data_IF_960019230487
#
_entry.id   IF_960019230487
#
_cell.length_a   1.000
_cell.length_b   1.000
_cell.length_c   1.000
_cell.angle_alpha   90.00
_cell.angle_beta   90.00
_cell.angle_gamma   90.00
#
_symmetry.space_group_name_H-M   'P 1'
#
loop_
_entity.id
_entity.type
_entity.pdbx_description
1 polymer ?
#
# COMPACT_ATOMS: atom_id res chain seq x y z
N UNK A 1 -9.60 2.41 -18.25
CA UNK A 1 -9.62 2.83 -17.08
C UNK A 1 -11.09 2.16 -16.50
N UNK A 2 -10.54 1.40 -15.31
CA UNK A 2 -11.19 1.11 -14.80
C UNK A 2 -12.48 1.41 -14.20
N UNK A 3 -13.58 1.61 -14.57
CA UNK A 3 -15.06 2.14 -14.15
C UNK A 3 -15.63 1.72 -12.72
N UNK A 4 -16.08 2.57 -12.24
CA UNK A 4 -16.46 1.81 -10.50
C UNK A 4 -18.27 2.21 -10.99
N UNK A 5 -19.15 1.01 -9.87
CA UNK A 5 -20.23 1.12 -10.14
C UNK A 5 -21.09 1.54 -8.46
N UNK A 6 -20.05 1.86 -7.87
CA UNK A 6 -20.28 2.28 -6.54
C UNK A 6 -19.80 3.62 -6.67
N UNK A 7 -19.32 4.63 -5.61
CA UNK A 7 -19.14 6.27 -5.69
C UNK A 7 -17.03 5.72 -5.61
N UNK A 8 -16.75 6.88 -6.71
CA UNK A 8 -15.14 6.35 -6.88
C UNK A 8 -14.63 7.27 -5.63
N UNK A 9 -13.27 6.80 -5.41
CA UNK A 9 -12.22 7.07 -4.41
C UNK A 9 -11.92 8.81 -4.82
N UNK A 10 -12.24 9.17 -3.42
CA UNK A 10 -11.76 10.95 -3.54
C UNK A 10 -10.97 11.14 -2.35
N UNK A 11 -9.81 11.99 -2.98
CA UNK A 11 -8.83 12.79 -2.28
C UNK A 11 -9.09 13.85 -1.80
N UNK A 12 -8.46 14.74 -0.79
CA UNK A 12 -8.64 16.16 -0.82
C UNK A 12 -7.51 16.39 0.12
N UNK A 13 -6.59 17.19 -0.36
CA UNK A 13 -5.40 17.86 0.53
C UNK A 13 -6.19 18.94 1.70
N UNK A 14 -5.58 18.43 2.61
CA UNK A 14 -6.74 19.68 3.68
C UNK A 14 -5.77 20.20 4.55
N UNK A 15 -4.35 19.73 5.12
CA UNK A 15 -3.02 20.71 5.47
C UNK A 15 -1.61 20.20 4.42
N UNK A 16 -1.16 21.40 4.42
CA UNK A 16 0.24 21.23 3.44
C UNK A 16 1.31 22.07 3.97
N UNK A 17 2.64 22.25 3.88
CA UNK A 17 3.20 23.48 3.98
C UNK A 17 3.15 24.60 3.21
N UNK A 18 3.26 25.54 3.23
CA UNK A 18 3.29 26.62 2.70
C UNK A 18 4.10 26.66 0.92
N UNK A 19 5.37 26.62 1.31
CA UNK A 19 6.54 26.20 0.69
C UNK A 19 7.28 25.20 0.28
N UNK A 20 6.41 23.71 0.11
CA UNK A 20 6.99 22.64 0.53
C UNK A 20 8.54 22.23 -0.17
N UNK A 21 8.53 22.54 -1.72
CA UNK A 21 9.45 22.29 -2.98
C UNK A 21 10.69 23.39 -2.63
N UNK A 22 10.09 24.73 -2.20
CA UNK A 22 11.57 25.61 -1.99
C UNK A 22 12.03 25.48 -0.39
N UNK A 23 11.10 24.94 0.30
CA UNK A 23 11.87 24.45 1.68
C UNK A 23 13.06 23.38 1.59
N UNK A 24 12.36 22.51 0.55
CA UNK A 24 13.98 21.20 0.38
C UNK A 24 15.11 21.88 0.02
N UNK A 25 14.78 23.15 -0.92
CA UNK A 25 16.17 23.33 -1.45
C UNK A 25 16.74 24.41 -0.42
N UNK A 26 15.99 24.87 0.36
CA UNK A 26 16.32 25.63 1.42
C UNK A 26 17.70 25.20 2.42
N UNK A 27 16.57 23.72 2.76
CA UNK A 27 17.66 23.18 3.85
C UNK A 27 18.43 22.34 2.96
N UNK A 28 18.71 21.83 1.78
CA UNK A 28 19.91 21.76 1.34
C UNK A 28 20.77 22.66 1.25
N UNK A 29 20.70 24.04 0.62
CA UNK A 29 21.09 24.94 0.77
C UNK A 29 21.79 25.17 1.74
N UNK A 30 21.51 25.31 3.30
CA UNK A 30 22.07 25.66 4.25
C UNK A 30 22.96 24.55 5.07
N UNK A 31 22.75 23.47 4.71
CA UNK A 31 23.56 22.27 4.93
C UNK A 31 25.64 23.29 4.76
N UNK A 32 25.04 23.78 3.46
CA UNK A 32 26.42 23.87 3.05
C UNK A 32 26.92 25.70 2.88
N UNK A 33 25.76 26.63 3.75
CA UNK A 33 25.85 28.08 3.86
C UNK A 33 27.13 28.38 4.74
N UNK A 34 27.84 29.17 4.71
CA UNK A 34 28.70 29.67 5.48
C UNK A 34 28.02 30.88 5.94
N UNK A 35 26.43 31.29 5.68
CA UNK A 35 26.19 32.26 6.16
C UNK A 35 24.77 32.40 7.31
N UNK A 36 24.67 30.74 7.26
CA UNK A 36 23.44 30.67 8.65
C UNK A 36 22.41 29.99 7.72
N UNK A 37 21.40 30.09 8.23
CA UNK A 37 20.06 28.98 7.44
C UNK A 37 19.51 30.05 6.30
N UNK A 38 19.76 29.54 4.90
CA UNK A 38 18.47 29.56 3.86
C UNK A 38 16.64 29.46 4.51
N UNK A 39 16.51 30.50 3.85
CA UNK A 39 14.91 30.75 4.03
C UNK A 39 14.12 30.76 2.68
N UNK A 40 12.35 29.87 2.45
CA UNK A 40 11.97 29.37 1.47
C UNK A 40 11.63 30.38 0.34
N UNK A 41 11.87 31.95 1.28
CA UNK A 41 11.23 33.04 0.79
C UNK A 41 12.63 33.38 -0.14
N UNK A 42 13.76 33.23 0.10
CA UNK A 42 14.75 33.31 -0.51
C UNK A 42 15.37 32.58 -1.75
N UNK A 43 14.99 31.19 -1.60
CA UNK A 43 14.85 30.85 -2.63
C UNK A 43 13.73 31.02 -3.30
N UNK A 44 12.62 31.15 -3.57
CA UNK A 44 11.65 31.85 -4.58
C UNK A 44 12.08 33.24 -4.86
N UNK A 45 13.16 33.84 -4.44
CA UNK A 45 13.63 35.29 -4.96
C UNK A 45 12.14 36.34 -4.75
N UNK A 46 11.87 36.03 -3.76
CA UNK A 46 10.83 37.31 -3.30
C UNK A 46 11.67 38.64 -2.92
N UNK A 47 13.08 38.35 -1.95
CA UNK A 47 13.93 40.19 -2.08
C UNK A 47 14.28 40.52 -3.46
N UNK A 48 14.18 39.78 -4.82
CA UNK A 48 14.70 40.28 -5.71
C UNK A 48 13.20 40.80 -6.70
N UNK A 49 13.73 42.05 -6.97
CA UNK A 49 12.67 43.06 -7.40
C UNK A 49 12.88 42.94 -8.97
N UNK A 50 14.19 42.38 -9.44
CA UNK A 50 14.32 42.22 -10.79
C UNK A 50 13.68 41.00 -11.47
N UNK A 51 12.31 41.09 -12.27
CA UNK A 51 11.66 39.88 -12.92
C UNK A 51 13.08 38.90 -13.64
N UNK A 52 13.71 39.14 -14.05
CA UNK A 52 15.13 38.30 -14.93
C UNK A 52 15.73 38.04 -14.07
N UNK A 53 16.24 38.58 -12.80
CA UNK A 53 17.03 37.83 -11.84
C UNK A 53 16.23 37.28 -10.86
N UNK A 54 15.07 37.21 -10.76
CA UNK A 54 14.30 36.10 -9.95
C UNK A 54 14.22 34.57 -10.67
N UNK A 55 14.13 35.40 -12.63
CA UNK A 55 13.94 33.96 -12.95
C UNK A 55 15.24 32.70 -13.06
N UNK A 56 16.49 33.70 -13.02
CA UNK A 56 17.67 32.84 -13.20
C UNK A 56 18.14 32.36 -11.87
N UNK A 57 17.22 32.75 -10.21
CA UNK A 57 17.23 32.00 -9.10
C UNK A 57 16.29 31.02 -9.27
N UNK A 58 15.11 30.98 -9.78
CA UNK A 58 13.94 30.30 -9.96
C UNK A 58 14.98 28.81 -10.78
N UNK A 59 15.56 28.98 -12.10
CA UNK A 59 16.52 28.10 -12.69
C UNK A 59 17.69 27.04 -11.91
N UNK A 60 18.33 28.16 -11.20
CA UNK A 60 19.23 27.19 -10.88
C UNK A 60 18.50 26.71 -8.93
N UNK A 61 17.64 27.11 -8.13
CA UNK A 61 16.61 26.03 -7.66
C UNK A 61 16.22 24.59 -8.27
N UNK A 62 15.54 25.00 -9.36
CA UNK A 62 15.26 23.41 -10.19
C UNK A 62 16.14 23.08 -10.51
N UNK A 63 17.05 23.15 -10.83
CA UNK A 63 18.16 22.42 -11.25
C UNK A 63 19.71 21.99 -9.75
N UNK A 64 18.89 23.14 -8.88
CA UNK A 64 19.98 22.13 -7.54
C UNK A 64 18.72 21.10 -7.01
N UNK A 65 17.64 21.46 -6.85
CA UNK A 65 16.00 19.92 -6.95
C UNK A 65 16.46 18.85 -7.09
N UNK A 66 17.08 19.39 -8.76
CA UNK A 66 16.84 17.89 -9.39
C UNK A 66 18.43 17.12 -8.85
N UNK A 67 19.73 18.27 -8.92
CA UNK A 67 21.25 17.49 -8.53
C UNK A 67 20.96 16.90 -7.54
N UNK A 68 20.08 17.23 -6.04
CA UNK A 68 20.33 16.61 -5.04
C UNK A 68 19.07 15.45 -4.92
N UNK A 69 18.15 15.31 -5.81
CA UNK A 69 17.11 14.30 -5.85
C UNK A 69 17.78 12.99 -6.58
N UNK A 70 18.76 13.23 -7.50
CA UNK A 70 19.38 12.58 -8.17
C UNK A 70 20.85 11.71 -7.50
N UNK A 71 21.43 12.36 -6.67
CA UNK A 71 22.36 11.96 -5.58
C UNK A 71 21.39 11.76 -4.24
N UNK A 72 20.17 10.79 -4.04
CA UNK A 72 19.74 10.43 -3.33
C UNK A 72 19.53 11.18 -1.82
N UNK A 73 19.97 12.67 -1.47
CA UNK A 73 19.52 13.31 -0.80
C UNK A 73 18.10 13.84 -0.15
N UNK A 74 17.35 12.66 -0.09
CA UNK A 74 16.10 12.72 -0.07
C UNK A 74 15.19 13.42 1.02
N UNK A 75 16.63 13.25 2.29
CA UNK A 75 15.88 13.86 3.58
C UNK A 75 15.73 15.38 3.34
N UNK A 76 15.81 16.11 2.46
CA UNK A 76 15.77 17.32 2.24
C UNK A 76 14.15 17.44 1.23
N UNK A 77 13.33 16.59 1.28
CA UNK A 77 12.74 16.78 0.70
C UNK A 77 11.39 15.75 2.04
N UNK A 78 12.00 15.55 2.86
CA UNK A 78 10.99 14.67 4.23
C UNK A 78 10.47 15.69 5.31
N UNK A 79 11.23 16.72 5.32
CA UNK A 79 10.57 17.88 5.68
C UNK A 79 9.21 18.52 5.35
N UNK A 80 8.82 18.46 4.32
CA UNK A 80 7.47 18.85 3.40
C UNK A 80 6.44 17.12 3.90
N UNK A 81 5.27 17.72 4.79
CA UNK A 81 4.52 16.79 5.09
C UNK A 81 2.85 17.54 4.48
N UNK A 82 2.13 16.43 4.16
CA UNK A 82 0.72 16.56 3.12
C UNK A 82 -0.28 15.33 3.89
N UNK A 83 -1.37 16.24 4.64
CA UNK A 83 -2.14 15.55 5.05
C UNK A 83 -3.59 15.82 4.08
N UNK A 84 -3.91 14.54 3.75
CA UNK A 84 -5.06 14.14 2.62
C UNK A 84 -6.37 13.91 3.60
N UNK A 85 -7.51 14.17 3.24
CA UNK A 85 -8.93 13.28 3.56
C UNK A 85 -8.84 12.14 2.54
N UNK A 86 -9.05 11.28 2.80
CA UNK A 86 -9.10 10.36 1.72
C UNK A 86 -10.86 9.82 2.09
N UNK A 87 -11.42 9.18 0.87
CA UNK A 87 -13.27 8.88 1.06
C UNK A 87 -13.10 7.80 -0.14
N UNK A 88 -14.57 6.87 -0.06
CA UNK A 88 -14.57 5.63 -0.46
C UNK A 88 -13.33 4.93 -1.41
N UNK A 89 -12.40 4.81 -0.72
CA UNK A 89 -11.52 3.76 -0.71
C UNK A 89 -11.48 2.54 -0.11
N UNK A 90 -11.16 1.40 -0.69
CA UNK A 90 -11.64 -0.19 -0.16
C UNK A 90 -10.24 -0.27 1.03
N UNK A 91 -11.12 -0.89 1.82
CA UNK A 91 -9.45 -1.33 2.90
C UNK A 91 -8.34 -2.38 2.45
N UNK A 92 -8.70 -2.87 1.09
CA UNK A 92 -7.92 -3.36 0.78
C UNK A 92 -6.88 -2.02 0.34
N UNK A 93 -6.94 -1.32 -0.83
CA UNK A 93 -6.04 -0.52 -0.56
C UNK A 93 -5.12 0.33 0.24
N UNK A 94 -6.03 0.44 1.46
CA UNK A 94 -5.65 0.97 2.81
C UNK A 94 -4.21 0.24 3.23
N UNK A 95 -4.80 -1.43 3.52
CA UNK A 95 -3.71 -2.25 4.11
C UNK A 95 -2.86 -2.69 3.51
N UNK A 96 -2.89 -3.31 2.14
CA UNK A 96 -2.20 -3.81 1.40
C UNK A 96 -1.10 -2.33 0.82
N UNK A 97 -1.22 -1.16 0.37
CA UNK A 97 -0.75 0.00 0.04
C UNK A 97 -0.35 1.04 0.85
N UNK A 98 -1.14 1.38 1.44
CA UNK A 98 -0.74 2.82 2.25
C UNK A 98 -0.38 2.19 3.98
N UNK A 99 -0.10 0.92 4.09
CA UNK A 99 0.10 0.41 5.64
C UNK A 99 1.38 -0.26 5.11
N UNK A 100 1.62 -0.86 3.87
CA UNK A 100 2.74 -1.24 3.78
C UNK A 100 4.51 -0.90 4.12
N UNK A 101 4.32 -0.09 4.25
CA UNK A 101 5.38 1.09 5.66
C UNK A 101 4.89 1.71 6.49
N UNK A 102 6.42 1.99 7.35
CA UNK A 102 6.01 2.74 8.77
C UNK A 102 6.34 4.15 8.95
N UNK A 103 6.34 4.85 7.39
CA UNK A 103 6.49 6.07 7.31
C UNK A 103 5.20 6.68 7.10
N UNK A 104 3.95 6.89 7.95
CA UNK A 104 2.61 7.69 7.27
C UNK A 104 2.17 7.83 9.22
N UNK A 105 1.09 8.73 8.96
CA UNK A 105 -0.05 8.68 9.96
C UNK A 105 -1.24 8.61 9.27
N UNK A 106 -2.12 7.54 9.95
CA UNK A 106 -3.45 7.42 9.85
C UNK A 106 -4.36 7.38 10.43
N UNK A 107 -5.92 8.16 10.49
CA UNK A 107 -6.48 7.94 11.56
C UNK A 107 -8.13 7.67 10.43
N UNK A 108 -8.48 6.22 11.00
CA UNK A 108 -9.56 5.78 9.74
C UNK A 108 -10.63 5.52 10.81
N UNK A 109 -11.97 5.21 10.10
CA UNK A 109 -13.25 5.26 10.23
C UNK A 109 -12.67 3.39 10.84
N UNK A 110 -13.45 3.06 12.57
CA UNK A 110 -13.11 2.01 12.81
C UNK A 110 -14.77 0.98 12.60
N UNK A 111 -14.32 -0.33 12.07
CA UNK A 111 -15.26 -1.24 12.13
C UNK A 111 -15.48 -2.01 13.50
N UNK A 112 -14.78 -1.54 14.35
CA UNK A 112 -15.13 -1.70 15.91
C UNK A 112 -16.49 -1.29 16.21
N UNK A 113 -16.64 0.19 16.22
CA UNK A 113 -17.61 0.75 16.01
C UNK A 113 -18.26 1.72 15.75
N UNK A 114 -18.16 1.64 14.14
CA UNK A 114 -19.54 1.96 12.94
C UNK A 114 -19.90 0.30 12.56
N UNK A 115 -20.76 0.57 12.36
CA UNK A 115 -22.02 -0.52 11.63
C UNK A 115 -21.70 -0.59 10.16
N UNK A 116 -21.32 -1.39 9.40
CA UNK A 116 -21.08 -1.61 7.95
C UNK A 116 -22.52 -1.49 7.42
N UNK A 117 -23.08 -0.42 6.59
CA UNK A 117 -24.56 -0.74 5.81
C UNK A 117 -24.14 -0.94 4.33
N UNK A 118 -25.21 -1.67 3.59
CA UNK A 118 -25.86 -1.88 2.57
C UNK A 118 -24.85 -0.81 1.61
N UNK A 119 -24.24 -0.90 0.66
CA UNK A 119 -23.60 -0.10 -0.37
C UNK A 119 -22.03 0.50 0.43
N UNK A 120 -21.76 0.13 1.36
CA UNK A 120 -20.55 0.41 1.74
C UNK A 120 -19.15 -0.18 1.54
N UNK A 121 -19.63 -0.98 0.10
CA UNK A 121 -18.42 -1.24 -0.91
C UNK A 121 -18.11 -0.87 -2.06
N UNK A 122 -16.20 -0.81 -2.22
CA UNK A 122 -16.30 -0.71 -3.77
C UNK A 122 -16.58 -1.38 -4.79
N UNK A 123 -17.06 -1.11 -5.71
CA UNK A 123 -17.67 -1.32 -6.92
C UNK A 123 -17.27 -1.57 -7.97
N UNK A 124 -16.05 -2.38 -8.55
CA UNK A 124 -15.82 -2.34 -10.09
C UNK A 124 -16.69 -2.83 -11.16
N UNK A 125 -16.62 -2.12 -11.89
CA UNK A 125 -17.87 -2.03 -13.31
C UNK A 125 -16.76 -3.51 -13.79
N UNK A 126 -17.16 -4.79 -13.59
CA UNK A 126 -16.83 -5.94 -14.20
C UNK A 126 -17.53 -5.90 -15.75
N UNK A 127 -18.70 -5.91 -15.68
CA UNK A 127 -19.53 -6.32 -16.72
C UNK A 127 -19.77 -7.93 -16.71
N UNK A 128 -21.65 -8.05 -17.15
CA UNK A 128 -22.20 -9.17 -17.35
C UNK A 128 -22.09 -9.83 -15.70
N UNK A 129 -21.61 -10.84 -16.11
CA UNK A 129 -21.84 -12.03 -14.99
C UNK A 129 -20.94 -12.27 -14.11
N UNK A 130 -19.42 -11.73 -14.13
CA UNK A 130 -18.63 -11.32 -13.04
C UNK A 130 -18.86 -10.21 -12.16
N UNK A 131 -19.65 -9.35 -12.72
CA UNK A 131 -20.59 -8.29 -12.00
C UNK A 131 -21.54 -8.91 -11.00
N UNK A 132 -22.40 -10.13 -11.64
CA UNK A 132 -23.16 -10.25 -10.63
C UNK A 132 -22.95 -11.37 -9.30
N UNK A 133 -21.78 -12.03 -9.69
CA UNK A 133 -21.21 -12.93 -8.95
C UNK A 133 -20.50 -11.77 -7.47
N UNK A 134 -19.87 -10.97 -8.08
CA UNK A 134 -19.49 -10.11 -7.34
C UNK A 134 -20.32 -9.32 -6.17
N UNK A 135 -21.57 -8.43 -6.78
CA UNK A 135 -22.53 -7.95 -5.74
C UNK A 135 -23.28 -8.95 -4.86
N UNK A 136 -23.26 -10.44 -5.25
CA UNK A 136 -23.93 -11.39 -4.44
C UNK A 136 -22.88 -11.56 -3.68
N UNK A 137 -21.63 -12.10 -4.08
CA UNK A 137 -20.73 -12.20 -2.81
C UNK A 137 -20.80 -11.17 -1.53
N UNK A 138 -21.42 -9.82 -2.13
CA UNK A 138 -20.80 -8.51 -0.69
C UNK A 138 -21.64 -9.01 -0.30
N UNK A 139 -23.39 -9.25 -0.98
CA UNK A 139 -24.63 -9.43 0.04
C UNK A 139 -24.80 -10.15 0.68
N UNK A 140 -23.81 -11.86 0.13
CA UNK A 140 -23.41 -12.71 1.24
C UNK A 140 -22.90 -12.36 2.43
N UNK A 141 -21.70 -11.65 2.15
CA UNK A 141 -20.82 -11.02 3.31
C UNK A 141 -21.84 -10.37 4.53
N UNK A 142 -22.26 -8.81 3.90
CA UNK A 142 -23.02 -8.14 4.55
C UNK A 142 -24.34 -9.11 5.21
N UNK A 143 -24.62 -9.97 4.80
CA UNK A 143 -25.63 -10.83 5.85
C UNK A 143 -25.09 -11.44 6.62
N UNK A 144 -24.31 -12.52 6.11
CA UNK A 144 -23.17 -13.16 7.33
C UNK A 144 -22.97 -11.86 8.67
N UNK A 145 -22.30 -11.10 7.99
CA UNK A 145 -22.32 -10.06 9.32
C UNK A 145 -23.48 -9.92 10.26
N UNK A 146 -24.69 -9.35 9.91
CA UNK A 146 -25.69 -9.03 10.55
C UNK A 146 -26.25 -10.32 11.57
N UNK A 147 -25.88 -11.46 10.79
CA UNK A 147 -26.36 -12.50 11.69
C UNK A 147 -25.49 -13.11 12.97
N UNK A 148 -24.07 -12.75 12.29
CA UNK A 148 -22.92 -12.98 13.43
C UNK A 148 -23.49 -12.09 14.39
N UNK A 149 -23.41 -10.98 14.23
CA UNK A 149 -23.46 -9.61 15.05
C UNK A 149 -24.71 -10.07 16.18
N UNK A 150 -26.09 -10.12 15.40
CA UNK A 150 -27.01 -10.83 16.35
C UNK A 150 -26.86 -11.54 17.29
N UNK A 151 -26.50 -13.05 16.66
CA UNK A 151 -26.09 -14.15 17.30
C UNK A 151 -25.23 -13.95 18.51
N UNK A 152 -23.91 -12.84 18.27
CA UNK A 152 -22.77 -12.63 19.55
C UNK A 152 -23.40 -11.98 20.17
N UNK A 153 -24.41 -11.08 20.21
CA UNK A 153 -25.05 -10.19 21.23
C UNK A 153 -25.25 -10.93 22.66
N UNK A 154 -25.30 -12.18 22.76
CA UNK A 154 -25.96 -12.80 23.80
C UNK A 154 -24.22 -13.45 24.32
N UNK A 155 -23.59 -13.96 23.83
CA UNK A 155 -22.09 -14.33 24.17
C UNK A 155 -21.83 -12.83 24.86
N UNK A 156 -21.32 -12.03 23.88
CA UNK A 156 -20.74 -10.59 24.20
C UNK A 156 -21.11 -9.91 25.48
N UNK A 157 -22.63 -10.04 25.63
CA UNK A 157 -23.01 -9.79 27.20
C UNK A 157 -22.90 -10.54 28.08
N UNK A 158 -22.86 -11.98 28.15
CA UNK A 158 -22.81 -12.96 29.19
C UNK A 158 -21.22 -12.81 29.63
N UNK A 159 -20.32 -12.38 28.65
CA UNK A 159 -18.82 -12.06 28.90
C UNK A 159 -18.76 -10.65 29.67
N UNK A 160 -19.30 -9.69 29.13
CA UNK A 160 -19.07 -8.44 29.32
C UNK A 160 -19.95 -8.11 30.88
N UNK A 161 -20.70 -8.92 31.42
CA UNK A 161 -21.17 -8.85 32.70
C UNK A 161 -20.05 -9.85 33.65
N UNK A 162 -20.04 -10.94 32.77
CA UNK A 162 -18.85 -11.91 34.16
C UNK A 162 -17.49 -10.66 33.87
N UNK A 163 -17.12 -9.87 33.51
CA UNK A 163 -16.11 -9.05 33.67
C UNK A 163 -16.30 -7.62 34.26
N UNK A 164 -17.72 -7.07 34.37
CA UNK A 164 -17.69 -6.21 35.05
C UNK A 164 -19.03 -5.99 35.49
N UNK A 165 -19.10 -6.59 36.37
CA UNK A 165 -21.05 -7.08 37.60
C UNK A 165 -20.93 -6.19 37.99
N UNK A 166 -20.47 -4.95 38.17
CA UNK A 166 -21.10 -3.90 38.88
C UNK A 166 -21.67 -3.09 37.87
N UNK A 167 -21.60 -3.12 36.31
CA UNK A 167 -22.29 -2.76 35.24
C UNK A 167 -23.49 -2.94 35.26
N UNK A 168 -24.07 -4.50 35.50
CA UNK A 168 -25.24 -5.22 35.36
C UNK A 168 -26.63 -4.48 36.33
N UNK A 169 -26.45 -3.64 36.97
CA UNK A 169 -27.49 -2.26 37.69
C UNK A 169 -28.13 -2.04 36.71
N UNK A 170 -27.34 -1.63 35.39
CA UNK A 170 -27.89 -0.29 34.48
C UNK A 170 -27.82 -0.88 32.96
N UNK A 171 -28.08 -1.99 32.61
CA UNK A 171 -27.80 -2.70 31.66
C UNK A 171 -28.07 -1.85 30.15
N UNK A 172 -29.10 -1.07 30.17
CA UNK A 172 -29.89 -0.21 29.64
C UNK A 172 -28.38 0.63 28.37
N UNK A 173 -27.50 1.15 29.93
CA UNK A 173 -26.69 2.41 29.66
C UNK A 173 -25.26 1.23 28.79
N UNK A 174 -25.30 0.09 28.88
CA UNK A 174 -23.89 -1.03 28.32
C UNK A 174 -24.75 -1.51 26.92
N UNK A 175 -25.69 -1.53 26.15
CA UNK A 175 -26.08 -2.71 25.01
C UNK A 175 -25.67 -2.04 23.87
N UNK A 176 -26.04 -0.93 23.68
CA UNK A 176 -24.81 -0.39 22.50
C UNK A 176 -23.19 -0.67 22.32
N UNK A 177 -22.40 -0.44 23.81
CA UNK A 177 -21.36 -0.85 23.80
C UNK A 177 -20.54 -2.72 23.89
N UNK A 178 -22.08 -3.17 24.45
CA UNK A 178 -22.50 -5.29 24.44
C UNK A 178 -22.28 -5.24 22.24
N UNK A 179 -23.35 -4.38 21.84
CA UNK A 179 -23.76 -4.68 19.69
C UNK A 179 -22.31 -4.62 19.28
N UNK A 180 -21.55 -3.41 19.72
CA UNK A 180 -20.47 -3.34 19.42
C UNK A 180 -19.22 -4.35 19.37
N UNK A 181 -19.20 -4.77 20.70
CA UNK A 181 -18.18 -6.13 20.73
C UNK A 181 -18.66 -7.55 20.18
N UNK A 182 -19.67 -7.63 19.86
CA UNK A 182 -20.50 -8.53 18.99
C UNK A 182 -19.91 -8.25 17.28
N UNK A 183 -20.40 -6.81 16.72
CA UNK A 183 -20.08 -6.42 15.89
C UNK A 183 -18.46 -6.64 15.74
N UNK A 184 -17.58 -6.28 16.60
CA UNK A 184 -16.14 -6.33 16.31
C UNK A 184 -15.48 -7.89 15.91
N UNK A 185 -16.65 -8.88 16.39
CA UNK A 185 -16.17 -10.50 15.97
C UNK A 185 -16.89 -10.50 14.54
N UNK A 186 -18.12 -9.81 14.48
CA UNK A 186 -18.65 -10.07 13.28
C UNK A 186 -18.21 -9.64 11.97
N UNK A 187 -17.43 -8.53 12.05
CA UNK A 187 -16.54 -8.03 10.89
C UNK A 187 -15.23 -8.71 10.17
N UNK A 188 -15.17 -10.02 10.63
CA UNK A 188 -14.13 -10.94 9.92
C UNK A 188 -14.82 -11.08 8.70
N UNK A 189 -15.83 -11.04 8.56
CA UNK A 189 -17.00 -11.63 7.10
C UNK A 189 -16.69 -10.74 6.42
N UNK A 190 -16.68 -9.49 6.71
CA UNK A 190 -16.76 -8.42 5.72
C UNK A 190 -15.85 -8.51 5.09
N UNK A 191 -16.00 -8.06 3.44
CA UNK A 191 -14.70 -8.28 2.57
C UNK A 191 -14.01 -6.77 2.45
N UNK A 192 -12.89 -7.12 2.34
CA UNK A 192 -11.75 -5.82 1.90
C UNK A 192 -11.68 -4.81 1.28
N UNK A 193 -13.04 -5.32 0.51
CA UNK A 193 -13.75 -4.36 -1.10
C UNK A 193 -14.69 -2.98 0.14
N UNK A 194 -14.75 -3.04 1.00
CA UNK A 194 -15.39 -2.36 2.25
C UNK A 194 -14.97 -1.58 2.40
N UNK A 195 -15.96 0.12 2.01
CA UNK A 195 -15.13 1.53 2.12
C UNK A 195 -14.78 1.67 3.69
N UNK A 196 -13.83 2.67 3.27
CA UNK A 196 -13.58 3.60 4.70
C UNK A 196 -13.13 4.93 3.85
N UNK A 197 -13.07 5.91 5.24
CA UNK A 197 -12.31 6.65 5.00
C UNK A 197 -11.64 7.15 6.17
N UNK A 198 -10.47 7.99 5.97
CA UNK A 198 -9.42 8.41 6.69
C UNK A 198 -8.74 10.02 6.84
N UNK A 199 -8.18 10.17 7.52
CA UNK A 199 -6.86 11.37 7.19
C UNK A 199 -5.74 10.52 7.15
N UNK A 200 -5.07 11.01 6.36
CA UNK A 200 -3.54 10.17 6.08
C UNK A 200 -2.27 11.34 5.58
N UNK A 201 -1.55 11.52 6.62
CA UNK A 201 -0.61 12.05 6.34
C UNK A 201 1.03 11.73 6.00
N UNK A 202 1.49 12.25 5.01
CA UNK A 202 2.67 11.55 4.64
C UNK A 202 3.91 12.87 4.46
N UNK A 203 5.15 12.43 4.19
CA UNK A 203 6.18 13.37 3.77
C UNK A 203 5.92 13.33 2.34
N UNK A 204 6.67 14.70 1.73
CA UNK A 204 7.02 14.45 0.33
C UNK A 204 7.80 13.47 -0.59
N UNK A 205 8.40 13.17 -0.12
CA UNK A 205 9.31 11.43 -0.20
C UNK A 205 8.55 10.23 -0.22
N UNK A 206 7.74 10.26 0.72
CA UNK A 206 6.63 8.91 0.92
C UNK A 206 5.78 9.54 -0.09
N UNK A 207 4.99 9.73 -0.57
CA UNK A 207 4.40 10.59 -1.84
C UNK A 207 5.32 10.14 -2.94
N UNK A 208 5.93 10.92 -3.16
CA UNK A 208 7.34 10.32 -4.34
C UNK A 208 7.13 8.96 -4.60
N UNK A 209 7.23 7.90 -3.49
CA UNK A 209 7.20 6.47 -3.75
C UNK A 209 6.22 5.74 -3.71
N UNK A 210 4.96 6.53 -3.10
CA UNK A 210 3.75 5.69 -3.56
C UNK A 210 3.30 5.98 -5.14
N UNK A 211 3.85 6.98 -5.89
CA UNK A 211 3.77 7.53 -7.09
C UNK A 211 4.58 6.76 -7.70
N UNK A 212 5.71 6.23 -7.75
CA UNK A 212 6.81 5.24 -8.18
C UNK A 212 6.19 3.68 -8.01
N UNK A 213 5.55 3.48 -7.01
CA UNK A 213 4.93 2.74 -6.77
C UNK A 213 3.52 1.57 -7.01
N UNK A 214 3.17 3.09 -7.49
CA UNK A 214 1.48 2.84 -7.52
C UNK A 214 0.72 1.90 -8.30
N UNK A 215 1.81 1.16 -9.04
CA UNK A 215 1.24 -0.20 -10.14
C UNK A 215 1.97 -1.27 -9.44
N UNK A 216 2.45 -1.51 -8.39
CA UNK A 216 2.81 -2.91 -7.60
C UNK A 216 1.92 -3.71 -7.65
N UNK A 217 1.73 -5.03 -7.26
CA UNK A 217 1.06 -5.95 -7.34
C UNK A 217 0.02 -5.63 -6.33
N UNK A 218 -1.08 -6.36 -6.24
CA UNK A 218 -2.15 -6.33 -5.49
C UNK A 218 -3.09 -5.25 -5.97
N UNK A 219 -3.86 -5.53 -7.04
CA UNK A 219 -4.91 -4.67 -7.70
C UNK A 219 -4.61 -3.31 -7.81
N UNK A 220 -4.19 -2.93 -8.33
CA UNK A 220 -2.93 -1.55 -8.77
C UNK A 220 -4.08 -0.43 -8.82
N UNK A 221 -5.44 -0.84 -9.39
CA UNK A 221 -6.15 0.02 -10.30
C UNK A 221 -6.45 0.97 -9.16
N UNK A 222 -7.31 0.52 -8.07
CA UNK A 222 -7.78 1.74 -7.30
C UNK A 222 -6.49 2.51 -6.45
N UNK A 223 -5.46 1.65 -6.30
CA UNK A 223 -3.90 2.64 -5.88
C UNK A 223 -3.54 3.64 -6.56
N UNK A 224 -2.89 3.37 -8.10
CA UNK A 224 -3.22 4.03 -9.31
C UNK A 224 -3.97 5.49 -9.09
N UNK A 225 -4.79 5.18 -9.17
CA UNK A 225 -5.94 6.54 -9.37
C UNK A 225 -5.72 7.31 -8.25
N UNK A 226 -5.99 6.12 -6.72
CA UNK A 226 -6.08 7.55 -5.42
C UNK A 226 -4.48 8.50 -5.51
N UNK A 227 -3.20 7.48 -5.69
CA UNK A 227 -2.18 8.16 -5.37
C UNK A 227 -2.23 9.13 -6.58
N UNK A 228 -2.57 8.68 -7.88
CA UNK A 228 -2.82 9.94 -9.10
C UNK A 228 -3.70 11.18 -8.54
N UNK A 229 -4.64 11.03 -7.63
CA UNK A 229 -5.25 11.95 -7.58
C UNK A 229 -4.50 12.99 -5.90
N UNK A 230 -3.53 12.20 -4.69
CA UNK A 230 -3.26 12.48 -4.24
C UNK A 230 -1.86 13.43 -4.69
N UNK A 231 -1.42 13.32 -5.87
CA UNK A 231 0.10 14.18 -6.55
C UNK A 231 -0.96 15.06 -7.30
N UNK A 232 -1.99 15.10 -7.54
CA UNK A 232 -2.57 16.07 -8.54
C UNK A 232 -2.85 17.02 -7.32
N UNK A 233 -3.10 16.90 -6.39
CA UNK A 233 -3.46 17.98 -4.98
C UNK A 233 -2.11 18.22 -4.71
N UNK A 234 -0.95 17.90 -4.40
CA UNK A 234 0.48 18.52 -3.94
C UNK A 234 0.68 19.48 -5.78
N UNK A 235 0.80 18.72 -6.47
CA UNK A 235 0.85 19.91 -8.16
C UNK A 235 -0.19 21.00 -8.01
N UNK A 236 -1.50 21.16 -7.36
CA UNK A 236 -2.08 22.33 -7.36
C UNK A 236 -1.71 23.00 -6.38
N UNK A 237 -1.42 22.86 -5.57
CA UNK A 237 -0.82 23.58 -4.24
C UNK A 237 0.98 24.26 -4.62
N UNK A 238 1.62 23.10 -5.20
CA UNK A 238 3.29 23.39 -5.94
C UNK A 238 3.76 22.42 -6.89
N UNK A 239 3.48 23.13 -8.06
CA UNK A 239 3.71 22.42 -9.31
C UNK A 239 5.26 22.85 -9.60
N UNK A 240 6.52 22.81 -8.63
CA UNK A 240 7.67 23.05 -8.40
C UNK A 240 7.99 21.31 -8.47
N UNK A 241 7.29 20.12 -7.92
CA UNK A 241 7.39 19.12 -7.95
C UNK A 241 7.95 18.19 -9.08
N UNK A 242 7.07 18.71 -10.45
CA UNK A 242 7.03 18.31 -11.65
C UNK A 242 8.65 18.01 -11.97
N UNK A 243 9.66 18.97 -11.32
CA UNK A 243 10.97 19.06 -12.36
C UNK A 243 11.74 17.60 -11.54
N UNK A 244 11.08 17.24 -10.15
CA UNK A 244 12.13 15.73 -9.53
C UNK A 244 10.37 14.40 -9.56
N UNK A 245 9.58 14.54 -10.90
CA UNK A 245 8.69 13.68 -10.68
C UNK A 245 9.39 12.08 -11.53
N UNK A 246 9.53 11.13 -10.98
CA UNK A 246 9.36 10.11 -11.89
C UNK A 246 8.41 9.47 -12.14
N UNK A 247 8.46 8.87 -13.07
CA UNK A 247 6.85 7.58 -13.51
C UNK A 247 7.19 6.46 -12.88
N UNK A 248 5.56 6.35 -12.59
CA UNK A 248 5.25 4.56 -11.83
C UNK A 248 6.40 3.57 -12.95
N UNK A 249 6.77 2.73 -11.60
CA UNK A 249 7.35 1.43 -12.39
C UNK A 249 6.35 1.16 -12.92
N UNK A 250 6.08 0.44 -14.65
CA UNK A 250 5.32 -0.62 -15.33
C UNK A 250 5.09 -1.74 -14.30
N UNK A 251 4.11 -2.41 -14.12
CA UNK A 251 3.14 -3.44 -13.82
C UNK A 251 4.28 -4.77 -14.22
N UNK A 252 4.70 -4.67 -15.07
CA UNK A 252 5.35 -5.56 -16.28
C UNK A 252 7.08 -5.42 -15.84
N UNK A 253 7.47 -4.59 -15.33
CA UNK A 253 8.67 -4.27 -14.64
C UNK A 253 8.98 -4.83 -12.93
N UNK A 254 7.87 -4.59 -12.45
CA UNK A 254 8.10 -4.70 -10.86
C UNK A 254 8.86 -6.18 -11.03
N UNK A 255 9.54 -6.35 -9.47
CA UNK A 255 10.20 -7.85 -9.56
C UNK A 255 9.41 -8.94 -9.46
N UNK A 256 8.01 -8.69 -8.92
CA UNK A 256 6.84 -10.03 -8.77
C UNK A 256 6.30 -10.65 -9.90
N UNK A 257 5.95 -9.09 -10.92
CA UNK A 257 5.18 -9.59 -12.20
C UNK A 257 6.62 -10.00 -13.53
N UNK A 258 7.71 -9.78 -13.34
CA UNK A 258 9.04 -9.86 -13.87
C UNK A 258 9.01 -11.72 -13.63
N UNK A 259 9.22 -12.09 -12.24
CA UNK A 259 9.51 -13.71 -11.76
C UNK A 259 7.99 -14.31 -12.90
N UNK A 260 7.00 -14.12 -12.56
CA UNK A 260 5.99 -14.10 -13.60
C UNK A 260 6.06 -14.57 -15.01
N UNK A 261 6.70 -13.46 -15.49
CA UNK A 261 6.60 -13.11 -16.79
C UNK A 261 7.76 -14.46 -17.66
N UNK A 262 8.74 -13.84 -16.58
CA UNK A 262 10.32 -14.52 -17.27
C UNK A 262 9.96 -16.40 -16.57
N UNK A 263 9.25 -16.54 -15.30
CA UNK A 263 9.71 -18.13 -15.30
C UNK A 263 8.48 -18.80 -15.71
N UNK A 264 7.51 -18.74 -16.08
CA UNK A 264 6.64 -19.67 -17.14
C UNK A 264 5.03 -18.63 -17.03
N UNK A 265 4.83 -18.02 -18.06
CA UNK A 265 3.40 -17.56 -18.51
C UNK A 265 3.05 -18.08 -19.88
N UNK A 266 3.90 -19.60 -20.53
CA UNK A 266 3.11 -20.54 -21.49
C UNK A 266 1.78 -20.95 -21.04
N UNK A 267 0.76 -20.26 -20.73
CA UNK A 267 -0.68 -20.68 -21.00
C UNK A 267 -0.72 -21.42 -22.24
N UNK A 268 -0.58 -22.75 -22.27
CA UNK A 268 -0.34 -23.66 -23.52
C UNK A 268 -2.07 -23.26 -24.11
N UNK A 269 -2.52 -22.47 -24.51
CA UNK A 269 -3.49 -22.51 -25.27
C UNK A 269 -2.79 -21.14 -26.65
N UNK A 270 -2.16 -21.34 -27.32
CA UNK A 270 -1.76 -20.77 -28.53
C UNK A 270 -0.20 -20.88 -28.97
N UNK A 271 -0.36 -21.13 -30.43
CA UNK A 271 1.05 -21.31 -30.95
C UNK A 271 1.97 -20.29 -31.34
N UNK A 272 3.40 -20.23 -30.19
CA UNK A 272 4.24 -19.36 -30.35
C UNK A 272 5.88 -19.80 -30.13
N UNK A 273 6.60 -19.45 -30.90
CA UNK A 273 8.13 -20.29 -31.79
C UNK A 273 8.64 -20.61 -30.26
N UNK A 274 9.62 -21.28 -29.87
CA UNK A 274 10.19 -21.88 -29.18
C UNK A 274 12.03 -21.20 -29.33
N UNK A 275 12.43 -20.78 -28.91
CA UNK A 275 14.05 -20.39 -28.59
C UNK A 275 14.36 -19.78 -27.39
N UNK A 276 15.08 -20.73 -26.42
CA UNK A 276 15.35 -20.45 -24.85
C UNK A 276 15.43 -21.89 -24.45
N UNK A 277 17.05 -22.25 -24.93
CA UNK A 277 16.95 -23.93 -24.33
C UNK A 277 17.86 -23.67 -22.77
N UNK A 278 17.24 -24.00 -21.63
CA UNK A 278 17.97 -24.27 -20.40
C UNK A 278 17.57 -24.44 -19.17
N UNK A 279 15.99 -23.69 -19.17
CA UNK A 279 15.20 -23.91 -17.98
C UNK A 279 14.57 -25.03 -18.06
N UNK A 280 14.15 -25.81 -16.66
CA UNK A 280 13.20 -27.17 -17.10
C UNK A 280 11.84 -26.44 -17.40
N UNK A 281 11.15 -27.02 -17.97
CA UNK A 281 9.57 -26.17 -18.10
C UNK A 281 9.03 -27.49 -17.22
N UNK A 282 9.11 -27.67 -16.16
CA UNK A 282 8.11 -27.80 -15.24
C UNK A 282 7.17 -27.54 -15.19
N UNK A 283 5.97 -27.46 -14.92
CA UNK A 283 4.47 -27.07 -15.07
C UNK A 283 4.41 -26.40 -13.46
N UNK A 284 3.93 -25.19 -13.42
CA UNK A 284 3.38 -24.42 -12.54
C UNK A 284 2.48 -24.72 -11.96
N UNK A 285 1.51 -25.75 -12.16
CA UNK A 285 0.84 -26.37 -11.60
C UNK A 285 0.88 -27.35 -10.90
N UNK A 286 2.37 -28.33 -11.00
CA UNK A 286 2.91 -29.37 -10.44
C UNK A 286 3.67 -28.40 -9.17
N UNK A 287 4.26 -27.35 -9.87
CA UNK A 287 5.35 -26.29 -8.53
C UNK A 287 4.05 -26.31 -7.48
N UNK A 288 3.15 -25.83 -7.67
CA UNK A 288 2.15 -25.16 -6.88
C UNK A 288 1.27 -26.17 -6.22
N UNK A 289 1.41 -27.52 -6.63
CA UNK A 289 1.09 -28.70 -6.12
C UNK A 289 1.78 -29.16 -5.17
N UNK A 290 3.11 -29.19 -5.40
CA UNK A 290 4.68 -29.44 -4.45
C UNK A 290 3.93 -28.76 -3.45
N UNK A 291 3.65 -27.04 -3.57
CA UNK A 291 3.96 -26.54 -2.39
C UNK A 291 3.42 -26.58 -1.88
N UNK A 292 2.15 -27.16 -2.18
CA UNK A 292 1.08 -27.64 -0.86
C UNK A 292 1.38 -28.41 -0.03
N UNK A 293 1.89 -29.21 -0.62
CA UNK A 293 2.14 -30.67 -0.10
C UNK A 293 3.25 -30.42 0.90
N UNK A 294 4.64 -29.65 0.61
CA UNK A 294 5.14 -29.67 1.68
C UNK A 294 5.20 -28.93 2.61
N UNK A 295 4.33 -27.34 2.33
CA UNK A 295 3.25 -26.73 3.30
C UNK A 295 2.08 -27.40 3.77
N UNK A 296 1.23 -28.36 3.59
CA UNK A 296 0.79 -28.97 4.35
C UNK A 296 1.64 -30.35 5.30
N UNK A 297 2.63 -30.51 4.70
CA UNK A 297 3.54 -31.58 5.33
C UNK A 297 4.11 -30.91 6.23
N UNK A 298 4.51 -29.60 6.32
CA UNK A 298 5.09 -28.52 7.92
C UNK A 298 4.40 -28.25 8.73
N UNK A 299 2.83 -28.41 8.76
CA UNK A 299 1.68 -28.15 9.44
C UNK A 299 1.98 -29.55 10.31
N UNK A 300 2.30 -31.02 10.10
CA UNK A 300 2.38 -32.04 10.82
C UNK A 300 0.58 -32.44 10.89
N UNK A 301 -0.11 -31.82 10.53
CA UNK A 301 -1.60 -32.17 10.48
C UNK A 301 -2.20 -31.30 11.20
N UNK A 302 -1.42 -30.20 12.09
CA UNK A 302 -2.17 -29.16 12.63
C UNK A 302 -2.94 -27.88 11.99
N UNK A 303 -3.52 -27.28 12.31
CA UNK A 303 -3.67 -25.84 11.80
C UNK A 303 -3.30 -24.35 11.80
N UNK A 304 -2.07 -24.89 12.88
CA UNK A 304 -1.00 -23.49 12.72
C UNK A 304 -0.16 -24.13 13.34
N UNK A 305 1.43 -23.74 13.20
CA UNK A 305 2.74 -23.66 13.51
C UNK A 305 3.19 -22.61 13.95
N UNK A 306 4.03 -22.44 14.94
CA UNK A 306 5.24 -21.30 15.02
C UNK A 306 5.95 -21.78 14.05
N UNK A 307 6.49 -20.80 13.11
CA UNK A 307 7.03 -21.53 11.74
C UNK A 307 8.85 -21.28 12.75
N UNK A 308 9.31 -20.47 12.84
CA UNK A 308 10.47 -20.36 13.75
C UNK A 308 10.81 -19.20 14.49
N UNK A 309 12.20 -19.69 14.98
CA UNK A 309 13.21 -17.95 16.03
C UNK A 309 13.98 -17.53 15.22
N UNK A 310 14.90 -16.69 15.26
CA UNK A 310 15.82 -16.23 14.90
C UNK A 310 17.17 -16.46 14.33
N UNK A 311 17.44 -18.74 15.01
CA UNK A 311 18.57 -19.08 14.57
C UNK A 311 18.28 -19.45 13.06
N UNK A 312 17.19 -19.23 12.37
CA UNK A 312 17.06 -19.96 11.42
C UNK A 312 16.74 -18.66 10.02
N UNK A 313 16.88 -17.61 11.20
CA UNK A 313 16.41 -16.47 9.85
C UNK A 313 16.62 -16.64 8.47
N UNK A 314 17.43 -17.38 7.32
CA UNK A 314 17.77 -17.78 6.42
C UNK A 314 16.65 -18.28 5.98
N UNK A 315 16.80 -19.47 6.77
CA UNK A 315 15.29 -20.13 6.12
C UNK A 315 14.40 -19.80 6.02
N UNK A 316 13.83 -18.97 7.25
CA UNK A 316 12.78 -17.88 7.75
C UNK A 316 12.59 -17.40 6.39
N UNK A 317 13.76 -16.36 5.49
CA UNK A 317 13.63 -15.85 5.04
C UNK A 317 13.38 -16.43 3.37
N UNK A 318 14.28 -17.59 3.22
CA UNK A 318 14.05 -18.04 1.97
C UNK A 318 12.08 -19.34 1.42
N UNK A 319 11.95 -18.99 2.82
CA UNK A 319 10.68 -19.90 2.98
C UNK A 319 9.80 -18.83 2.58
N UNK A 320 9.78 -17.58 2.79
CA UNK A 320 9.14 -16.66 3.21
C UNK A 320 8.60 -16.21 1.40
N UNK A 321 10.18 -16.61 0.62
CA UNK A 321 10.05 -16.22 -0.60
C UNK A 321 9.17 -16.92 -1.76
N UNK A 322 9.45 -18.29 -1.25
CA UNK A 322 8.68 -19.45 -1.57
C UNK A 322 7.21 -19.46 -1.40
N UNK A 323 6.86 -18.91 0.17
CA UNK A 323 5.22 -18.73 -0.03
C UNK A 323 4.33 -17.56 -0.57
N UNK A 324 5.35 -16.49 -0.82
CA UNK A 324 4.93 -15.42 -2.42
C UNK A 324 4.40 -16.25 -3.56
N UNK A 325 6.02 -16.99 -3.94
CA UNK A 325 6.09 -17.38 -5.55
C UNK A 325 5.22 -18.46 -5.56
N UNK A 326 5.15 -19.28 -4.46
CA UNK A 326 4.13 -20.88 -4.49
C UNK A 326 4.94 -21.86 -5.27
N UNK A 327 6.04 -21.96 -5.00
CA UNK A 327 7.00 -22.59 -5.16
C UNK A 327 7.62 -23.28 -3.86
N UNK A 328 8.26 -25.00 -4.21
CA UNK A 328 8.78 -26.03 -3.47
C UNK A 328 10.49 -25.61 -3.22
N UNK A 329 10.59 -25.95 -2.13
CA UNK A 329 11.95 -26.13 -1.80
C UNK A 329 12.92 -26.72 -3.07
N UNK A 330 12.85 -27.75 -3.32
CA UNK A 330 13.26 -28.00 -4.57
C UNK A 330 12.86 -27.52 -5.11
N UNK A 331 12.82 -26.46 -5.87
CA UNK A 331 12.43 -25.66 -7.07
C UNK A 331 13.53 -24.27 -7.04
N UNK A 332 13.33 -24.24 -6.11
CA UNK A 332 14.17 -22.77 -5.62
C UNK A 332 14.89 -22.62 -4.54
N UNK A 333 16.50 -22.47 -3.89
CA UNK A 333 17.00 -23.19 -3.04
C UNK A 333 16.66 -22.13 -2.25
N UNK A 334 17.48 -22.06 -1.11
CA UNK A 334 17.76 -21.01 0.02
C UNK A 334 18.38 -19.83 -0.26
N UNK A 335 19.76 -20.13 -0.77
CA UNK A 335 20.63 -19.18 -1.36
C UNK A 335 19.94 -18.30 -2.46
N UNK A 336 19.41 -19.36 -3.74
CA UNK A 336 18.36 -18.26 -4.61
C UNK A 336 17.34 -17.92 -4.36
N UNK A 337 16.49 -17.97 -3.41
CA UNK A 337 15.61 -17.06 -2.80
C UNK A 337 15.65 -16.00 -1.87
N UNK A 338 16.79 -16.29 -0.90
CA UNK A 338 17.91 -14.95 -0.49
C UNK A 338 17.88 -14.23 -1.35
N UNK A 339 18.69 -14.68 -3.12
CA UNK A 339 19.48 -13.76 -3.59
C UNK A 339 18.59 -12.70 -4.60
N UNK A 340 17.21 -13.24 -4.62
CA UNK A 340 16.17 -12.73 -5.37
C UNK A 340 15.90 -11.49 -4.94
N UNK A 341 16.16 -11.97 -3.54
CA UNK A 341 14.85 -10.05 -2.58
C UNK A 341 16.45 -9.25 -2.29
N UNK A 342 17.69 -9.55 -1.51
CA UNK A 342 18.78 -8.70 -0.99
C UNK A 342 19.49 -8.58 -2.16
N UNK A 343 19.46 -9.13 -3.41
CA UNK A 343 20.94 -9.22 -4.12
C UNK A 343 20.63 -7.68 -5.08
N UNK A 344 21.21 -7.07 -4.91
CA UNK A 344 21.05 -5.66 -6.12
C UNK A 344 20.68 -6.35 -7.60
N UNK A 345 21.65 -6.83 -8.03
CA UNK A 345 21.52 -7.51 -8.98
C UNK A 345 20.22 -7.97 -10.09
N UNK A 346 19.66 -8.64 -8.89
CA UNK A 346 18.53 -9.12 -9.05
C UNK A 346 17.50 -8.59 -8.60
N UNK A 347 17.78 -8.02 -7.16
CA UNK A 347 16.28 -6.82 -7.27
C UNK A 347 16.59 -5.24 -7.30
N UNK A 348 15.94 -5.15 -8.43
CA UNK A 348 16.32 -3.35 -8.92
C UNK A 348 15.85 -2.57 -7.76
N UNK A 349 14.92 -2.61 -7.38
CA UNK A 349 14.36 -1.63 -6.00
C UNK A 349 14.86 -0.96 -4.87
N UNK A 350 16.78 -1.97 -5.10
CA UNK A 350 17.83 -1.58 -3.99
C UNK A 350 18.70 -0.45 -5.21
N UNK A 351 18.38 -0.45 -6.23
CA UNK A 351 18.83 0.86 -7.53
C UNK A 351 18.58 2.15 -7.24
N UNK A 352 16.93 1.73 -7.07
CA UNK A 352 15.97 3.07 -7.31
C UNK A 352 16.35 4.60 -6.65
N UNK A 353 16.82 5.12 -7.23
CA UNK A 353 16.72 6.34 -6.19
C UNK A 353 15.78 6.68 -5.05
N UNK A 354 14.92 6.57 -5.51
CA UNK A 354 13.99 7.08 -4.21
C UNK A 354 14.23 5.81 -2.59
N UNK A 355 15.08 5.40 -3.05
CA UNK A 355 15.03 4.00 -2.33
C UNK A 355 13.61 3.34 -1.87
N UNK A 356 13.06 2.33 -2.79
CA UNK A 356 11.89 1.59 -2.84
C UNK A 356 11.80 0.27 -2.02
N UNK A 357 12.83 -0.22 -0.72
CA UNK A 357 12.84 -1.49 -0.15
C UNK A 357 12.84 -0.81 1.66
#
# INVERSE_FOLDING_TARGET
MIGFRSAPPRVELVNAFARPFDNAVATARTCYSPKGVVTSETVAGEHLSDPAERQRALQRRDLLARDIFQAGHHTTFQHAHFQFALSNVSRQFIWSFLHSHPYYNSEQVSQRYVEVRPGNFLVPDLGGEPQRIYEEALGRALEGYRRLTDRLVEPASSHFWHRFPARSRRPERWEKDIRKKAQEVARYVLPIATFSYLYHTISAITLLRYWRLCESMDAPAEQRLVVGMMLQEVLRVDPNYKQILEEPIPLEETIEQRFFLDGSVSSSEGPGPSSGEGRCRVSIREDRRRFREEFDGSLGGRLSVLVDYGANNEAVLAQSVREVLGLPAGRLSDDEAIELVLEPASNPYFGEKLNLT
#
